data_IF_088222200321
#
_entry.id   IF_088222200321
#
_cell.length_a   1.000
_cell.length_b   1.000
_cell.length_c   1.000
_cell.angle_alpha   90.00
_cell.angle_beta   90.00
_cell.angle_gamma   90.00
#
_symmetry.space_group_name_H-M   'P 1'
#
loop_
_entity.id
_entity.type
_entity.pdbx_description
1 polymer ?
#
# COMPACT_ATOMS: atom_id res chain seq x y z
N UNK A 1 40.56 27.59 -15.91
CA UNK A 1 40.35 26.74 -14.19
C UNK A 1 39.46 27.29 -13.50
N UNK A 2 38.28 26.83 -13.92
CA UNK A 2 36.68 26.50 -12.95
C UNK A 2 36.44 25.67 -12.88
N UNK A 3 36.86 24.31 -12.52
CA UNK A 3 36.37 22.66 -12.33
C UNK A 3 36.38 22.24 -10.93
N UNK A 4 37.07 23.25 -10.60
CA UNK A 4 37.77 22.63 -8.99
C UNK A 4 36.60 23.13 -8.10
N UNK A 5 35.54 23.86 -8.12
CA UNK A 5 34.98 24.33 -7.19
C UNK A 5 33.73 23.70 -7.42
N UNK A 6 33.49 22.96 -7.97
CA UNK A 6 32.12 21.87 -8.18
C UNK A 6 32.39 20.84 -6.98
N UNK A 7 33.62 19.93 -7.03
CA UNK A 7 33.96 19.05 -6.49
C UNK A 7 33.68 18.89 -4.73
N UNK A 8 34.70 20.16 -4.84
CA UNK A 8 34.83 20.29 -2.96
C UNK A 8 33.09 20.78 -2.50
N UNK A 9 32.69 21.35 -3.22
CA UNK A 9 31.06 21.92 -2.98
C UNK A 9 29.96 20.21 -2.96
N UNK A 10 30.50 19.14 -3.57
CA UNK A 10 29.90 18.40 -3.55
C UNK A 10 30.17 17.22 -1.99
N UNK A 11 31.85 17.15 -1.88
CA UNK A 11 32.13 16.55 -0.43
C UNK A 11 31.84 17.33 0.53
N UNK A 12 31.22 18.69 0.88
CA UNK A 12 30.70 19.31 1.98
C UNK A 12 28.83 19.02 1.72
N UNK A 13 28.45 18.68 1.18
CA UNK A 13 27.10 18.15 1.21
C UNK A 13 26.41 16.54 1.41
N UNK A 14 27.61 15.69 0.77
CA UNK A 14 27.29 14.39 1.05
C UNK A 14 27.45 14.09 2.89
N UNK A 15 26.80 13.65 3.37
CA UNK A 15 26.52 13.42 4.60
C UNK A 15 27.06 12.16 5.21
N UNK A 16 28.25 11.78 6.01
CA UNK A 16 28.37 10.09 6.21
C UNK A 16 27.74 9.67 6.88
N UNK A 17 26.50 9.78 7.34
CA UNK A 17 25.65 9.55 8.03
C UNK A 17 25.40 8.28 7.13
N UNK A 18 25.41 6.40 7.08
CA UNK A 18 24.88 5.68 5.84
C UNK A 18 23.30 5.76 6.25
N UNK A 19 22.45 6.96 5.25
CA UNK A 19 21.03 6.79 5.06
C UNK A 19 20.49 5.63 5.35
N UNK A 20 19.08 5.47 6.28
CA UNK A 20 19.25 3.81 6.26
C UNK A 20 18.05 3.14 5.48
N UNK A 21 19.23 3.95 4.23
CA UNK A 21 18.19 3.44 2.49
C UNK A 21 18.93 2.11 2.66
N UNK A 22 19.58 1.10 2.96
CA UNK A 22 20.14 -0.40 2.94
C UNK A 22 19.15 -1.00 3.32
N UNK A 23 18.51 -0.51 4.84
CA UNK A 23 17.68 -1.15 5.72
C UNK A 23 16.19 -1.36 5.17
N UNK A 24 15.93 -0.11 4.72
CA UNK A 24 14.61 0.19 3.36
C UNK A 24 14.77 -0.60 2.34
N UNK A 25 15.76 -0.89 1.79
CA UNK A 25 15.75 -1.62 0.82
C UNK A 25 15.45 -3.16 0.95
N UNK A 26 16.42 -3.66 1.82
CA UNK A 26 15.47 -5.02 2.30
C UNK A 26 14.79 -5.38 3.22
N UNK A 27 13.70 -4.55 3.76
CA UNK A 27 12.77 -4.22 3.99
C UNK A 27 11.34 -4.32 2.81
N UNK A 28 12.06 -3.78 2.02
CA UNK A 28 11.36 -3.57 0.52
C UNK A 28 11.45 -5.35 -0.16
N UNK A 29 12.71 -6.09 -0.04
CA UNK A 29 12.60 -7.52 -0.39
C UNK A 29 11.71 -8.23 -0.09
N UNK A 30 11.73 -8.31 1.86
CA UNK A 30 11.05 -9.62 2.22
C UNK A 30 10.04 -9.66 2.58
N UNK A 31 9.22 -8.46 2.32
CA UNK A 31 7.86 -7.93 2.65
C UNK A 31 7.04 -7.92 1.64
N UNK A 32 7.77 -8.56 0.25
CA UNK A 32 7.08 -7.56 -0.88
C UNK A 32 5.46 -8.20 -0.99
N UNK A 33 4.99 -9.29 -0.88
CA UNK A 33 3.93 -9.93 -1.58
C UNK A 33 2.53 -9.44 -0.89
N UNK A 34 2.98 -9.78 0.64
CA UNK A 34 1.70 -9.13 1.23
C UNK A 34 1.22 -7.54 1.04
N UNK A 35 2.36 -6.87 1.23
CA UNK A 35 2.46 -5.52 1.03
C UNK A 35 2.15 -4.70 -0.48
N UNK A 36 2.39 -5.77 -1.60
CA UNK A 36 1.58 -5.70 -2.69
C UNK A 36 0.01 -5.63 -2.89
N UNK A 37 -0.78 -6.95 -2.47
CA UNK A 37 -1.42 -7.24 -2.05
C UNK A 37 -2.20 -6.19 -1.33
N UNK A 38 -1.91 -5.68 -0.15
CA UNK A 38 -2.26 -4.56 0.16
C UNK A 38 -2.55 -2.99 -0.15
N UNK A 39 -1.48 -2.84 -0.74
CA UNK A 39 -1.68 -1.67 -2.02
C UNK A 39 -2.48 -2.05 -2.82
N UNK A 40 -2.42 -2.92 -4.06
CA UNK A 40 -3.66 -3.55 -5.14
C UNK A 40 -5.01 -2.93 -4.52
N UNK A 41 -5.25 -3.34 -3.49
CA UNK A 41 -6.42 -3.59 -2.84
C UNK A 41 -6.89 -2.07 -2.80
N UNK A 42 -5.76 -0.99 -1.71
CA UNK A 42 -6.00 0.26 -1.29
C UNK A 42 -6.49 0.70 -2.75
N UNK A 43 -5.37 1.00 -3.94
CA UNK A 43 -5.65 1.72 -5.26
C UNK A 43 -7.34 1.25 -5.83
N UNK A 44 -7.71 -0.48 -5.87
CA UNK A 44 -9.17 -0.45 -6.12
C UNK A 44 -10.19 -0.05 -4.91
N UNK A 45 -10.11 0.22 -4.25
CA UNK A 45 -11.00 0.71 -3.02
C UNK A 45 -11.00 2.18 -3.02
N UNK A 46 -9.63 2.75 -3.50
CA UNK A 46 -10.01 3.92 -4.07
C UNK A 46 -10.55 5.09 -4.75
N UNK A 47 -10.82 3.80 -6.01
CA UNK A 47 -11.31 3.68 -7.18
C UNK A 47 -12.65 3.28 -7.40
N UNK A 48 -13.13 2.63 -6.42
CA UNK A 48 -14.52 2.25 -5.70
C UNK A 48 -15.14 3.70 -5.52
N UNK A 49 -14.13 4.14 -4.41
CA UNK A 49 -14.62 5.19 -3.50
C UNK A 49 -14.96 6.67 -4.32
N UNK A 50 -13.95 6.87 -5.52
CA UNK A 50 -13.99 7.60 -6.54
C UNK A 50 -15.25 7.34 -7.90
N UNK A 51 -15.32 6.30 -7.62
CA UNK A 51 -16.95 6.03 -8.47
C UNK A 51 -18.29 5.72 -8.33
N UNK A 52 -18.56 5.94 -6.99
CA UNK A 52 -19.44 5.51 -6.08
C UNK A 52 -19.71 7.08 -5.57
N UNK A 53 -18.60 7.82 -5.70
CA UNK A 53 -18.71 9.23 -5.29
C UNK A 53 -18.85 9.59 -3.74
N UNK A 54 -18.61 8.91 -3.02
CA UNK A 54 -18.69 8.74 -1.43
C UNK A 54 -17.42 9.00 -0.92
N UNK A 55 -16.99 9.83 0.24
CA UNK A 55 -15.89 9.86 1.06
C UNK A 55 -14.95 9.04 2.07
N UNK A 56 -14.02 8.76 2.11
CA UNK A 56 -13.34 7.76 2.94
C UNK A 56 -14.11 7.77 4.34
N UNK A 57 -14.46 9.46 4.66
CA UNK A 57 -15.54 9.41 6.10
C UNK A 57 -16.89 8.49 6.12
N UNK A 58 -17.60 8.27 5.22
CA UNK A 58 -18.86 7.67 5.06
C UNK A 58 -18.26 6.15 4.50
N UNK A 59 -17.57 5.88 3.90
CA UNK A 59 -16.73 4.48 4.02
C UNK A 59 -16.63 4.00 5.58
N UNK A 60 -16.02 4.74 6.20
CA UNK A 60 -15.68 4.34 7.72
C UNK A 60 -16.50 4.18 8.33
N UNK A 61 -18.10 5.27 7.70
CA UNK A 61 -19.17 4.78 8.54
C UNK A 61 -19.80 3.70 8.00
N UNK A 62 -19.57 3.24 6.75
CA UNK A 62 -20.48 2.30 6.41
C UNK A 62 -19.83 1.01 6.55
N UNK A 63 -18.35 0.56 6.63
CA UNK A 63 -18.00 -0.27 7.86
C UNK A 63 -17.68 -0.15 9.15
N UNK A 64 -18.69 0.32 9.65
CA UNK A 64 -18.69 0.89 11.73
C UNK A 64 -17.26 0.72 11.94
N UNK A 65 -16.27 1.49 11.44
CA UNK A 65 -15.03 1.29 11.39
C UNK A 65 -14.53 2.55 11.74
N UNK A 66 -13.35 2.93 12.87
CA UNK A 66 -12.59 4.38 13.06
C UNK A 66 -12.24 5.26 11.20
N UNK A 67 -12.27 6.27 10.64
CA UNK A 67 -11.75 7.06 9.80
C UNK A 67 -10.04 6.55 9.97
N UNK A 68 -9.63 6.76 10.92
CA UNK A 68 -8.02 6.24 10.86
C UNK A 68 -7.77 4.93 10.57
N UNK A 69 -8.64 3.84 11.12
CA UNK A 69 -8.41 2.34 10.09
C UNK A 69 -8.26 2.55 8.88
N UNK A 70 -9.57 3.49 8.30
CA UNK A 70 -9.96 3.64 6.50
C UNK A 70 -8.30 4.21 6.42
N UNK A 71 -8.13 4.96 6.77
CA UNK A 71 -6.80 5.88 6.10
C UNK A 71 -5.58 5.06 5.72
N UNK A 72 -5.57 3.92 7.35
CA UNK A 72 -4.48 2.56 6.80
C UNK A 72 -4.74 2.10 6.02
N UNK A 73 -5.79 1.41 5.94
CA UNK A 73 -6.23 0.82 4.61
C UNK A 73 -5.83 1.17 3.54
N UNK A 74 -6.48 2.81 3.32
CA UNK A 74 -6.45 3.31 2.24
C UNK A 74 -4.59 3.55 1.68
N UNK A 75 -4.15 3.61 2.31
CA UNK A 75 -2.40 4.04 2.68
C UNK A 75 -1.92 2.03 2.01
N UNK A 76 -2.29 1.25 2.13
CA UNK A 76 -1.83 0.03 1.46
C UNK A 76 -0.43 -0.27 2.48
N UNK A 77 -0.53 -0.10 3.48
CA UNK A 77 0.72 -0.22 4.49
C UNK A 77 0.11 -1.19 5.75
N UNK A 78 -1.36 -1.47 5.74
CA UNK A 78 -1.69 -2.21 6.73
C UNK A 78 -1.67 -4.42 6.48
N UNK A 79 -1.35 -4.64 6.85
CA UNK A 79 -2.01 -5.95 6.93
C UNK A 79 -3.20 -6.17 7.18
N UNK A 80 -4.24 -6.21 6.45
CA UNK A 80 -5.80 -6.19 6.31
C UNK A 80 -6.58 -7.79 6.65
N UNK A 81 -7.06 -7.94 7.43
CA UNK A 81 -7.14 -9.49 7.99
C UNK A 81 -8.60 -9.43 6.97
N UNK A 82 -8.64 -11.38 6.65
CA UNK A 82 -9.76 -11.52 5.99
C UNK A 82 -11.24 -10.91 6.13
N UNK A 83 -11.68 -10.67 7.73
CA UNK A 83 -12.56 -9.67 8.07
C UNK A 83 -12.75 -8.15 7.43
N UNK A 84 -11.66 -7.35 7.55
CA UNK A 84 -11.70 -6.39 6.78
C UNK A 84 -11.87 -6.18 5.31
N UNK A 85 -11.66 -7.08 4.46
CA UNK A 85 -11.43 -7.38 3.31
C UNK A 85 -13.10 -7.85 3.19
N UNK A 86 -13.83 -8.69 3.69
CA UNK A 86 -15.00 -9.00 3.94
C UNK A 86 -16.03 -7.67 3.71
N UNK A 87 -15.48 -7.05 4.86
CA UNK A 87 -16.17 -6.00 5.36
C UNK A 87 -15.99 -4.98 4.07
N UNK A 88 -15.41 -4.50 3.59
CA UNK A 88 -14.77 -3.64 2.46
C UNK A 88 -15.73 -4.16 1.14
N UNK A 89 -15.62 -5.56 0.89
CA UNK A 89 -16.43 -5.86 -0.71
C UNK A 89 -17.55 -5.94 -0.27
N UNK A 90 -18.59 -6.32 1.26
CA UNK A 90 -19.90 -6.04 1.31
C UNK A 90 -20.16 -4.73 1.19
N UNK A 91 -19.03 -3.67 1.61
CA UNK A 91 -19.76 -2.17 1.54
C UNK A 91 -19.92 -1.26 0.70
N UNK A 92 -18.77 -2.15 -0.65
CA UNK A 92 -18.39 -1.69 -1.82
C UNK A 92 -19.19 -2.45 -2.93
N UNK A 93 -19.82 -3.60 -2.48
CA UNK A 93 -20.64 -4.36 -3.21
C UNK A 93 -19.86 -4.59 -4.00
N UNK A 94 -18.26 -5.69 -4.07
CA UNK A 94 -17.25 -5.53 -5.26
C UNK A 94 -16.17 -6.63 -4.45
N UNK A 95 -15.84 -7.96 -5.21
CA UNK A 95 -14.70 -8.65 -5.10
C UNK A 95 -13.36 -7.62 -5.18
N UNK A 96 -12.76 -7.90 -3.65
CA UNK A 96 -11.25 -7.02 -3.89
C UNK A 96 -10.62 -8.24 -4.14
N UNK A 97 -10.53 -9.54 -3.38
CA UNK A 97 -9.51 -11.12 -3.68
C UNK A 97 -10.37 -11.71 -4.13
N UNK A 98 -10.01 -12.81 -4.88
CA UNK A 98 -10.56 -13.97 -5.53
C UNK A 98 -9.36 -14.83 -5.61
N UNK A 99 -9.96 -16.07 -5.23
CA UNK A 99 -8.89 -17.41 -5.17
C UNK A 99 -8.85 -18.15 -6.08
N UNK A 100 -7.96 -18.55 -6.73
CA UNK A 100 -7.77 -19.07 -8.26
C UNK A 100 -8.33 -20.58 -7.98
N UNK A 101 -9.10 -21.22 -9.17
CA UNK A 101 -9.92 -22.43 -8.37
C UNK A 101 -8.59 -23.29 -9.46
N UNK A 102 -7.88 -24.13 -8.48
CA UNK A 102 -7.01 -25.31 -9.41
C UNK A 102 -7.86 -26.23 -9.89
N UNK A 103 -7.97 -26.69 -11.24
CA UNK A 103 -8.38 -27.35 -12.21
C UNK A 103 -7.39 -28.28 -11.98
N UNK A 104 -7.12 -29.33 -10.91
CA UNK A 104 -6.55 -30.50 -11.00
C UNK A 104 -7.50 -31.30 -12.03
N UNK A 105 -7.31 -31.31 -13.19
CA UNK A 105 -7.88 -32.72 -14.13
C UNK A 105 -6.79 -33.63 -13.70
N UNK A 106 -7.45 -34.86 -12.99
CA UNK A 106 -6.58 -35.78 -12.43
C UNK A 106 -6.61 -37.02 -13.91
N UNK A 107 -5.88 -36.70 -14.70
CA UNK A 107 -5.86 -37.85 -15.80
C UNK A 107 -5.34 -38.86 -15.80
#
# INVERSE_FOLDING_TARGET
>A
MVVENLIDKLETIVSEEKSGWPEKAKHRADNRDWLKKSQAIAIKVNGLIRDKGISQKELAQLLKVSPQQVSKILKGQENLTLETISKLENALETTLIAIAKNTHSIG
#
